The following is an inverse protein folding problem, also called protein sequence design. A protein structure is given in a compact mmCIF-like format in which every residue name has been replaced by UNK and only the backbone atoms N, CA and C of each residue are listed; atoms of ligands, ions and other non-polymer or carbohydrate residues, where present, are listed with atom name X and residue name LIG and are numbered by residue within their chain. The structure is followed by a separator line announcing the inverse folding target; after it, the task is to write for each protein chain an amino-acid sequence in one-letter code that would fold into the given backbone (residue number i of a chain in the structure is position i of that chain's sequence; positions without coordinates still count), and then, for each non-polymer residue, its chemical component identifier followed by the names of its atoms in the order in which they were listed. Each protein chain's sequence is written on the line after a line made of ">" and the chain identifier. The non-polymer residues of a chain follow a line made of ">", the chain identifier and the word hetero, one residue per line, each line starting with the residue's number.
data_IF_966789488861
#
_entry.id   IF_966789488861
#
_cell.length_a   1.000
_cell.length_b   1.000
_cell.length_c   1.000
_cell.angle_alpha   90.00
_cell.angle_beta   90.00
_cell.angle_gamma   90.00
#
_symmetry.space_group_name_H-M   'P 1'
#
loop_
_entity.id
_entity.type
_entity.pdbx_description
1 polymer ?
#
# COMPACT_ATOMS: atom_id res chain seq x y z
N UNK A 1 18.58 8.43 -10.89
CA UNK A 1 17.33 7.59 -10.36
C UNK A 1 17.48 6.73 -10.94
N UNK A 2 16.34 5.45 -10.36
CA UNK A 2 16.53 3.57 -10.55
C UNK A 2 15.07 3.84 -11.06
N UNK A 3 15.19 3.39 -12.30
CA UNK A 3 13.52 3.04 -12.73
C UNK A 3 13.53 1.53 -12.92
N UNK A 4 12.20 1.21 -12.67
CA UNK A 4 11.32 -0.10 -12.43
C UNK A 4 10.47 0.07 -12.98
N UNK A 5 9.92 -0.91 -14.23
CA UNK A 5 8.56 -1.49 -14.92
C UNK A 5 8.31 -2.16 -13.70
N UNK A 6 6.97 -2.02 -13.26
CA UNK A 6 5.97 -2.79 -12.40
C UNK A 6 4.64 -2.50 -12.93
N UNK A 7 3.65 -3.48 -12.21
CA UNK A 7 2.45 -3.21 -12.31
C UNK A 7 1.52 -3.06 -11.11
N UNK A 8 0.21 -2.37 -11.61
CA UNK A 8 -0.31 -1.65 -10.60
C UNK A 8 -1.64 -2.84 -10.62
N UNK A 9 -1.71 -3.77 -9.85
CA UNK A 9 -2.62 -5.05 -9.71
C UNK A 9 -3.78 -4.93 -8.93
N UNK A 10 -3.82 -3.96 -8.29
CA UNK A 10 -5.34 -3.15 -7.22
C UNK A 10 -4.84 -1.91 -6.81
N UNK A 11 -6.47 -1.36 -6.71
CA UNK A 11 -6.53 -0.26 -6.46
C UNK A 11 -7.42 -0.24 -5.67
N UNK A 12 -7.73 0.25 -4.36
CA UNK A 12 -8.53 -0.01 -2.76
C UNK A 12 -9.07 0.99 -2.46
N UNK A 13 -9.90 1.38 -2.41
CA UNK A 13 -10.63 2.82 -1.79
C UNK A 13 -11.66 2.53 -1.26
N UNK A 14 -11.87 3.09 0.13
CA UNK A 14 -13.29 2.73 0.88
C UNK A 14 -13.24 3.86 1.71
N UNK A 15 -14.32 4.48 2.30
CA UNK A 15 -14.64 5.61 3.29
C UNK A 15 -14.84 4.83 4.64
N UNK A 16 -14.62 3.84 5.02
CA UNK A 16 -15.05 3.04 5.69
C UNK A 16 -13.71 2.33 6.56
N UNK A 17 -13.28 2.27 7.58
CA UNK A 17 -12.47 1.50 8.52
C UNK A 17 -12.75 -0.05 8.70
N UNK A 18 -12.82 -1.03 7.92
CA UNK A 18 -13.59 -1.97 8.29
C UNK A 18 -12.46 -3.27 9.51
N UNK A 19 -11.64 -2.93 9.60
CA UNK A 19 -10.55 -3.74 10.97
C UNK A 19 -11.36 -2.88 12.59
N UNK A 20 -12.41 -2.76 12.35
CA UNK A 20 -12.56 -2.54 13.63
C UNK A 20 -13.34 -3.20 14.73
N UNK A 21 -13.30 -3.71 16.07
CA UNK A 21 -13.61 -4.65 16.84
C UNK A 21 -12.30 -5.81 17.10
N UNK A 22 -13.13 -6.55 17.61
CA UNK A 22 -12.46 -7.96 17.28
C UNK A 22 -12.85 -8.62 16.55
N UNK A 23 -10.99 -9.43 15.80
CA UNK A 23 -10.65 -9.90 14.22
C UNK A 23 -11.61 -11.63 14.29
N UNK A 24 -11.99 -11.71 15.61
CA UNK A 24 -12.46 -13.01 15.49
C UNK A 24 -14.37 -12.67 14.61
N UNK A 25 -14.69 -11.44 14.73
CA UNK A 25 -16.19 -11.41 14.67
C UNK A 25 -16.05 -10.55 13.04
N UNK A 26 -14.63 -10.92 12.97
CA UNK A 26 -14.70 -10.14 11.30
C UNK A 26 -14.70 -8.84 10.48
N UNK A 27 -14.30 -8.45 9.51
CA UNK A 27 -14.07 -7.32 9.06
C UNK A 27 -15.63 -6.27 8.89
N UNK A 28 -15.83 -5.44 9.00
CA UNK A 28 -17.19 -4.81 8.86
C UNK A 28 -16.83 -4.50 7.04
N UNK A 29 -18.27 -4.61 6.79
CA UNK A 29 -18.80 -4.56 4.95
C UNK A 29 -18.49 -3.20 4.88
N UNK A 30 -17.79 -2.94 3.91
CA UNK A 30 -17.82 -1.79 3.17
C UNK A 30 -19.21 -1.29 2.62
N UNK A 31 -19.42 0.13 2.81
CA UNK A 31 -20.82 0.26 2.22
C UNK A 31 -20.73 0.72 0.94
N UNK A 32 -19.78 0.74 0.03
CA UNK A 32 -19.53 1.04 -1.50
C UNK A 32 -18.45 0.03 -2.14
N UNK A 33 -18.49 -0.40 -3.12
CA UNK A 33 -17.27 -1.31 -4.12
C UNK A 33 -16.09 -0.21 -3.89
N UNK A 34 -15.17 -1.20 -3.20
CA UNK A 34 -13.62 -0.78 -2.83
C UNK A 34 -12.99 -0.87 -3.81
N UNK A 35 -13.19 -1.74 -5.08
CA UNK A 35 -12.17 -2.03 -6.34
C UNK A 35 -12.26 -0.68 -7.15
N UNK A 36 -11.33 -0.47 -7.53
CA UNK A 36 -10.92 0.64 -8.61
C UNK A 36 -9.93 0.15 -9.88
N UNK A 37 -10.32 0.93 -10.50
CA UNK A 37 -9.89 0.62 -12.01
C UNK A 37 -8.80 1.67 -12.38
N UNK A 38 -9.16 3.43 -11.72
CA UNK A 38 -8.04 4.45 -11.76
C UNK A 38 -8.67 4.87 -10.38
N UNK A 39 -7.84 5.86 -9.71
CA UNK A 39 -8.11 6.54 -8.12
C UNK A 39 -7.63 7.97 -8.44
N UNK A 40 -7.94 8.99 -8.15
CA UNK A 40 -7.29 10.38 -8.09
C UNK A 40 -6.73 10.31 -6.90
N UNK A 41 -5.43 11.11 -6.92
CA UNK A 41 -4.45 11.45 -6.22
C UNK A 41 -4.61 12.72 -5.71
N UNK A 42 -4.31 12.99 -4.45
CA UNK A 42 -4.31 14.88 -4.01
C UNK A 42 -3.23 14.99 -3.55
N UNK A 43 -2.52 16.31 -3.59
CA UNK A 43 -0.76 16.47 -2.87
C UNK A 43 -1.20 16.86 -1.47
N UNK A 44 -0.30 15.92 -0.73
CA UNK A 44 -0.85 15.68 0.79
C UNK A 44 -1.98 15.66 1.73
N UNK A 45 -3.36 14.89 0.71
CA UNK A 45 -4.49 14.44 1.21
C UNK A 45 -4.39 12.91 0.71
N UNK A 46 -4.20 12.18 0.10
CA UNK A 46 -4.00 10.82 -0.18
C UNK A 46 -5.31 10.58 -1.89
N UNK A 47 -5.97 9.25 -1.55
CA UNK A 47 -6.68 9.45 -3.00
C UNK A 47 -8.19 9.59 -2.22
N UNK A 48 -8.93 9.86 -3.29
CA UNK A 48 -10.13 10.72 -3.42
C UNK A 48 -11.32 9.28 -2.89
N UNK A 49 -11.72 9.56 -1.68
CA UNK A 49 -12.92 8.82 -1.19
C UNK A 49 -12.15 7.70 -0.45
N UNK A 50 -11.24 7.74 0.09
CA UNK A 50 -10.60 6.73 1.00
C UNK A 50 -10.59 7.40 2.52
N UNK A 51 -10.89 6.25 3.41
CA UNK A 51 -10.84 7.09 4.70
C UNK A 51 -9.82 7.72 5.02
N UNK A 52 -8.37 7.53 4.76
CA UNK A 52 -7.88 8.74 4.86
C UNK A 52 -7.28 9.45 4.50
N UNK A 53 -8.27 9.72 3.39
CA UNK A 53 -8.12 11.33 2.54
C UNK A 53 -8.35 12.31 3.72
N UNK A 54 -7.34 13.50 3.34
CA UNK A 54 -7.36 14.54 4.22
C UNK A 54 -7.63 14.65 5.21
N UNK A 55 -7.03 13.31 6.00
CA UNK A 55 -7.27 13.27 7.30
C UNK A 55 -6.46 13.41 8.42
N UNK A 56 -6.28 14.44 9.19
CA UNK A 56 -5.46 15.08 10.11
C UNK A 56 -4.62 13.59 11.00
N UNK A 57 -4.75 13.14 11.54
CA UNK A 57 -4.14 12.05 11.54
C UNK A 57 -3.03 11.35 11.06
N UNK A 58 -3.18 11.11 9.91
CA UNK A 58 -2.89 10.32 8.78
C UNK A 58 -2.23 11.45 7.68
N UNK A 59 -1.93 12.40 7.68
CA UNK A 59 -1.21 13.33 6.91
C UNK A 59 0.06 12.50 6.30
N UNK A 60 0.77 12.23 7.07
CA UNK A 60 1.72 11.45 6.25
C UNK A 60 1.93 10.21 6.08
N UNK A 61 0.67 9.31 5.95
CA UNK A 61 0.24 8.17 5.80
C UNK A 61 -0.81 7.64 4.94
N UNK A 62 -1.13 8.40 4.46
CA UNK A 62 -2.93 8.63 3.93
C UNK A 62 -2.93 7.90 2.44
N UNK A 63 -2.04 7.00 2.43
CA UNK A 63 -1.82 6.26 1.23
C UNK A 63 -1.02 4.91 1.81
N UNK A 64 -1.11 3.70 1.37
CA UNK A 64 -0.41 2.70 1.50
C UNK A 64 -0.49 1.77 0.54
N UNK A 65 1.09 1.54 0.14
CA UNK A 65 1.06 0.15 -1.28
C UNK A 65 1.56 -0.84 -0.24
N UNK A 66 1.64 -2.00 -0.72
CA UNK A 66 2.05 -3.48 -0.78
C UNK A 66 2.45 -4.14 -2.00
N UNK A 67 3.26 -5.10 -1.57
CA UNK A 67 3.77 -6.20 -2.76
C UNK A 67 3.20 -7.10 -2.51
N UNK A 68 2.84 -7.26 -4.16
CA UNK A 68 1.88 -8.82 -4.20
C UNK A 68 2.47 -9.68 -4.11
N UNK A 69 3.91 -9.69 -4.14
CA UNK A 69 5.23 -10.93 -3.88
C UNK A 69 4.88 -11.06 -2.05
N UNK A 70 4.85 -10.15 -1.45
CA UNK A 70 4.31 -10.78 -0.12
C UNK A 70 3.63 -11.29 0.06
N UNK A 71 1.67 -11.49 -0.57
CA UNK A 71 1.21 -12.01 -0.60
C UNK A 71 1.60 -14.29 -1.35
N UNK A 72 1.94 -14.06 -1.93
CA UNK A 72 2.65 -15.26 -2.94
C UNK A 72 3.51 -15.91 -1.82
N UNK A 73 4.42 -15.10 -1.31
CA UNK A 73 5.38 -15.59 -0.51
C UNK A 73 4.50 -16.52 0.85
N UNK A 74 3.26 -16.70 0.94
CA UNK A 74 2.76 -17.35 1.68
C UNK A 74 1.79 -18.46 1.63
N UNK A 75 2.67 -18.80 -0.11
CA UNK A 75 2.36 -19.88 -0.50
C UNK A 75 0.77 -20.36 -0.39
N UNK A 76 -0.13 -19.39 -0.36
CA UNK A 76 -1.33 -20.01 -0.14
C UNK A 76 -2.40 -20.95 -0.93
N UNK A 77 -2.70 -21.34 -1.42
CA UNK A 77 -3.92 -22.09 -2.84
C UNK A 77 -5.09 -22.19 -2.06
N UNK A 78 -6.81 -21.75 -2.76
CA UNK A 78 -6.20 -20.96 -3.73
C UNK A 78 -5.09 -19.40 -2.99
N UNK A 79 -4.94 -19.08 -4.23
CA UNK A 79 -4.19 -17.32 -3.86
C UNK A 79 -5.08 -16.48 -3.03
N UNK A 80 -5.06 -15.64 -2.42
CA UNK A 80 -5.81 -14.43 -1.69
C UNK A 80 -5.73 -13.67 -2.60
N UNK A 81 -7.33 -13.00 -2.70
CA UNK A 81 -7.31 -11.82 -3.29
C UNK A 81 -6.72 -10.45 -2.89
N UNK A 82 -5.83 -10.04 -3.65
CA UNK A 82 -4.63 -8.71 -2.93
C UNK A 82 -6.08 -7.92 -1.74
N UNK A 83 -7.45 -7.61 -2.58
CA UNK A 83 -7.75 -6.27 -1.65
C UNK A 83 -8.01 -6.89 -0.30
N UNK A 84 -7.43 -7.65 0.11
CA UNK A 84 -8.15 -8.50 1.18
C UNK A 84 -7.40 -8.13 2.74
N UNK A 85 -5.83 -7.61 2.08
CA UNK A 85 -5.10 -6.68 2.97
C UNK A 85 -5.13 -5.14 2.96
N UNK A 86 -6.47 -4.63 2.43
CA UNK A 86 -6.74 -3.38 2.68
C UNK A 86 -6.00 -2.19 2.55
N UNK A 87 -4.70 -2.59 1.47
CA UNK A 87 -3.31 -1.71 1.13
C UNK A 87 -4.18 -1.15 -0.01
N UNK A 88 -3.83 0.59 -0.28
CA UNK A 88 -4.79 0.97 -0.95
C UNK A 88 -4.27 0.85 -2.44
N UNK A 89 -3.26 0.39 -2.72
CA UNK A 89 -2.17 -0.14 -4.41
C UNK A 89 -1.13 -1.07 -3.80
N UNK A 90 -1.46 -2.67 -4.38
CA UNK A 90 -1.10 -3.38 -4.75
C UNK A 90 -0.13 -3.50 -6.23
N UNK A 91 1.52 -3.70 -5.35
CA UNK A 91 2.00 -3.61 -7.11
C UNK A 91 2.69 -4.91 -7.02
N UNK A 92 3.24 -5.22 -8.46
CA UNK A 92 4.10 -6.01 -8.72
C UNK A 92 4.86 -5.64 -9.37
N UNK A 93 6.71 -6.33 -8.86
CA UNK A 93 7.47 -5.81 -9.44
C UNK A 93 8.74 -5.32 -8.81
N UNK A 94 8.43 -4.86 -7.59
CA UNK A 94 8.99 -3.74 -6.42
C UNK A 94 9.02 -4.71 -5.29
N UNK A 95 10.22 -4.73 -4.59
CA UNK A 95 9.91 -4.65 -3.16
C UNK A 95 9.61 -3.16 -2.03
N UNK A 96 8.49 -3.15 -2.17
CA UNK A 96 7.63 -1.89 -1.70
C UNK A 96 8.53 -1.41 -0.31
N UNK A 97 8.30 -2.61 0.62
CA UNK A 97 9.15 -2.21 1.96
C UNK A 97 10.22 -1.16 1.87
N UNK A 98 11.55 -1.43 1.14
CA UNK A 98 12.47 -0.77 0.30
C UNK A 98 11.73 1.20 0.17
N UNK A 99 11.03 1.44 0.32
CA UNK A 99 10.10 2.94 -0.06
C UNK A 99 10.25 3.26 1.19
N UNK A 100 10.28 2.65 2.20
CA UNK A 100 10.28 3.26 3.78
C UNK A 100 10.95 4.49 3.78
N UNK A 101 10.98 5.97 4.31
CA UNK A 101 11.80 7.02 3.95
C UNK A 101 12.26 7.19 2.82
N UNK A 102 11.72 6.54 1.66
CA UNK A 102 12.37 7.48 0.29
C UNK A 102 11.38 8.16 -0.27
N UNK A 103 11.57 9.06 -1.54
CA UNK A 103 11.08 9.69 -2.20
C UNK A 103 10.92 9.05 -3.12
N UNK A 104 10.02 8.33 -4.27
CA UNK A 104 9.53 7.94 -5.14
C UNK A 104 9.07 8.83 -5.87
N UNK A 105 8.64 7.94 -7.35
CA UNK A 105 7.54 8.53 -8.48
C UNK A 105 6.91 7.14 -8.44
N UNK A 106 5.45 6.84 -8.59
CA UNK A 106 4.69 6.35 -9.16
C UNK A 106 3.90 6.47 -10.22
N UNK A 107 3.46 6.38 -11.35
CA UNK A 107 3.09 6.39 -12.68
C UNK A 107 3.09 7.96 -13.04
N UNK A 108 3.94 8.49 -12.64
CA UNK A 108 4.76 10.05 -12.62
C UNK A 108 3.83 10.77 -11.51
N UNK A 109 3.60 10.10 -10.44
CA UNK A 109 3.13 10.97 -9.32
C UNK A 109 4.47 10.74 -8.35
N UNK A 110 4.96 11.58 -7.83
CA UNK A 110 5.68 11.94 -6.55
C UNK A 110 5.29 11.28 -5.06
N UNK A 111 5.55 10.53 -4.47
CA UNK A 111 5.56 10.28 -3.24
C UNK A 111 6.72 10.47 -2.12
N UNK A 112 6.39 10.57 -1.14
CA UNK A 112 7.26 10.20 -0.04
C UNK A 112 6.78 9.17 1.46
N UNK A 113 7.63 8.16 0.97
CA UNK A 113 7.67 7.20 1.97
C UNK A 113 7.69 7.66 3.92
N UNK A 114 7.14 7.30 4.26
CA UNK A 114 7.10 7.81 5.94
C UNK A 114 7.68 6.43 6.72
N UNK A 115 6.70 5.75 6.65
CA UNK A 115 6.92 4.35 7.60
C UNK A 115 6.22 2.96 7.23
N UNK A 116 6.25 1.95 7.70
CA UNK A 116 5.90 0.52 7.39
C UNK A 116 4.63 0.42 7.62
N UNK A 117 3.69 0.20 7.14
CA UNK A 117 2.61 -0.39 7.43
C UNK A 117 2.36 -1.92 7.68
N UNK A 118 2.57 -1.78 9.08
CA UNK A 118 2.75 -3.45 10.09
C UNK A 118 1.18 -3.96 9.77
N UNK A 119 1.50 -5.58 9.55
CA UNK A 119 0.70 -6.08 9.34
C UNK A 119 -0.04 -5.97 10.56
N UNK A 120 -1.45 -6.64 11.30
CA UNK A 120 -2.01 -6.85 12.51
C UNK A 120 -2.57 -8.26 12.27
N UNK A 121 -3.33 -8.35 13.78
CA UNK A 121 -4.03 -9.97 14.16
C UNK A 121 -5.23 -9.98 13.10
N UNK A 122 -5.88 -9.01 12.34
CA UNK A 122 -6.80 -9.17 11.32
C UNK A 122 -6.23 -9.77 9.85
N UNK A 123 -5.11 -10.01 9.88
CA UNK A 123 -4.22 -10.52 8.62
C UNK A 123 -4.89 -11.83 8.68
N UNK A 124 -4.49 -12.69 10.06
CA UNK A 124 -5.14 -14.15 10.23
C UNK A 124 -6.61 -14.38 9.58
N UNK A 125 -7.25 -13.55 10.20
CA UNK A 125 -9.05 -13.89 9.77
C UNK A 125 -9.17 -13.70 8.71
N UNK A 126 -8.51 -12.32 7.83
CA UNK A 126 -9.17 -12.03 6.40
C UNK A 126 -8.26 -12.58 4.89
N UNK A 127 -7.00 -12.89 5.52
CA UNK A 127 -6.22 -13.29 4.71
C UNK A 127 -5.94 -15.23 5.02
N UNK A 128 -5.66 -15.70 6.13
CA UNK A 128 -5.40 -17.15 6.33
C UNK A 128 -4.42 -17.13 7.64
N UNK A 129 -4.68 -18.32 8.64
CA UNK A 129 -4.39 -18.16 10.06
C UNK A 129 -2.48 -17.97 9.79
N UNK A 130 -1.76 -18.01 10.44
CA UNK A 130 -0.62 -17.37 9.95
C UNK A 130 0.00 -16.35 9.65
N UNK A 131 -1.07 -15.90 8.32
CA UNK A 131 -0.61 -14.26 7.73
C UNK A 131 -0.50 -13.30 8.45
N UNK A 132 -0.50 -13.18 9.53
CA UNK A 132 0.19 -12.33 10.83
C UNK A 132 1.63 -12.09 10.98
N UNK A 133 1.96 -13.60 11.36
CA UNK A 133 3.19 -13.74 11.14
C UNK A 133 4.11 -13.30 10.25
N UNK A 134 3.75 -14.17 8.64
CA UNK A 134 3.85 -14.41 7.46
C UNK A 134 4.15 -13.32 6.74
N UNK A 135 3.18 -11.78 6.93
CA UNK A 135 3.73 -10.85 6.58
C UNK A 135 4.15 -9.20 7.45
N UNK A 136 5.01 -10.17 8.40
CA UNK A 136 5.98 -9.43 9.63
C UNK A 136 6.94 -8.63 8.79
N UNK A 137 6.94 -7.56 8.91
CA UNK A 137 8.21 -7.04 7.82
C UNK A 137 7.66 -6.63 6.46
N UNK A 138 6.73 -7.26 5.98
CA UNK A 138 6.39 -7.29 4.44
C UNK A 138 5.12 -6.58 4.45
N UNK A 139 4.69 -5.54 5.60
CA UNK A 139 2.87 -5.42 5.28
C UNK A 139 2.91 -3.98 4.44
N UNK A 140 4.62 -3.50 3.48
CA UNK A 140 3.98 -2.69 2.56
C UNK A 140 4.61 -0.84 2.90
N UNK A 141 4.19 0.18 2.59
CA UNK A 141 4.75 1.40 3.01
C UNK A 141 3.53 2.26 3.49
N UNK A 142 3.74 3.09 4.35
CA UNK A 142 2.38 4.28 4.34
C UNK A 142 3.54 5.60 4.03
N UNK A 143 2.57 6.16 2.47
CA UNK A 143 2.98 7.46 2.30
C UNK A 143 2.11 8.49 1.80
N UNK A 144 2.61 9.73 1.62
CA UNK A 144 1.98 10.65 1.35
C UNK A 144 2.04 11.15 -0.53
N UNK A 145 1.21 11.44 -1.27
CA UNK A 145 1.33 12.28 -2.43
C UNK A 145 1.91 13.42 -2.45
N UNK A 146 2.78 14.03 -3.60
CA UNK A 146 3.44 14.99 -3.45
C UNK A 146 2.77 15.95 -4.65
N UNK A 147 1.92 14.91 -5.81
CA UNK A 147 1.49 15.83 -6.29
C UNK A 147 0.19 15.04 -6.55
N UNK A 148 -0.67 16.04 -7.73
CA UNK A 148 -2.28 15.65 -8.05
C UNK A 148 -1.65 14.62 -9.38
N UNK A 149 -2.89 13.90 -8.94
CA UNK A 149 -2.64 12.91 -10.58
C UNK A 149 -4.17 11.79 -10.91
N UNK A 150 -3.78 10.91 -11.59
CA UNK A 150 -4.60 9.79 -11.55
C UNK A 150 -3.55 8.30 -11.99
N UNK A 151 -3.72 7.58 -10.94
CA UNK A 151 -3.29 6.38 -11.13
C UNK A 151 -4.50 5.48 -11.69
N UNK A 152 -3.43 4.40 -12.67
CA UNK A 152 -4.50 3.14 -12.80
C UNK A 152 -4.28 1.92 -12.76
N UNK A 153 -5.27 1.00 -12.87
CA UNK A 153 -4.72 -0.29 -13.19
C UNK A 153 -3.38 -0.48 -14.26
N UNK A 154 -2.86 -2.04 -13.87
CA UNK A 154 -1.71 -1.97 -15.46
C UNK A 154 -0.43 -1.89 -15.52
N UNK A 155 -0.22 -1.84 -16.09
CA UNK A 155 1.89 -1.02 -16.22
C UNK A 155 2.05 -0.02 -15.46
N UNK A 156 3.13 0.44 -15.09
CA UNK A 156 3.27 1.52 -14.70
C UNK A 156 4.78 1.40 -14.50
N UNK A 157 5.03 2.70 -13.82
CA UNK A 157 6.62 2.98 -13.89
C UNK A 157 7.10 3.50 -12.61
N UNK A 158 7.42 2.66 -11.56
CA UNK A 158 8.14 3.40 -10.37
C UNK A 158 10.20 3.74 -10.71
N UNK A 159 10.26 4.83 -10.01
CA UNK A 159 11.49 5.75 -10.11
C UNK A 159 11.54 6.14 -8.63
N UNK A 160 13.27 5.64 -7.99
CA UNK A 160 13.05 6.29 -6.42
C UNK A 160 14.57 6.86 -7.24
N UNK A 161 15.07 7.53 -6.08
CA UNK A 161 16.49 8.42 -6.01
C UNK A 161 17.15 7.44 -6.05
N UNK A 162 18.76 7.44 -6.40
CA UNK A 162 19.19 6.83 -6.10
C UNK A 162 19.93 7.04 -4.46
N UNK A 163 20.07 5.82 -3.76
CA UNK A 163 20.14 6.39 -2.22
C UNK A 163 21.84 6.46 -2.46
N UNK A 164 21.87 7.89 -2.07
CA UNK A 164 23.15 8.21 -1.51
C UNK A 164 23.73 7.79 -0.57
N UNK A 165 25.19 6.31 -1.30
CA UNK A 165 25.58 6.00 -0.22
C UNK A 165 25.99 6.81 1.12
N UNK A 166 25.96 7.17 1.67
CA UNK A 166 26.27 7.86 2.91
C UNK A 166 27.81 7.22 3.24
N UNK A 167 28.61 6.92 2.29
CA UNK A 167 29.88 6.40 3.12
C UNK A 167 29.91 6.84 4.43
N UNK A 168 29.71 6.18 5.20
CA UNK A 168 30.03 6.67 6.69
C UNK A 168 31.72 6.29 6.87
N UNK A 169 32.83 7.59 6.76
CA UNK A 169 34.24 8.00 6.64
C UNK A 169 34.27 7.69 8.39
N UNK A 170 34.94 6.19 8.63
CA UNK A 170 35.24 6.37 9.76
C UNK A 170 36.01 7.14 10.15
#
# INVERSE_FOLDING_TARGET
>A
MSRHEVEIIALHVSPEHAFEGRPVDGPRPDPLPVRRDHVEVRAGQGLVGDRYFNHRAHRNAAVTIFAAESLEALHLDPPPDPHVVRRNIVLRGFPVDELVGQHFTLGGIRFEGHRAAHPCAWMDVVVAPGAFRGLRGHGGVRCVPLDDGVLRLGPAVLETSAAEQVLAQA
#
